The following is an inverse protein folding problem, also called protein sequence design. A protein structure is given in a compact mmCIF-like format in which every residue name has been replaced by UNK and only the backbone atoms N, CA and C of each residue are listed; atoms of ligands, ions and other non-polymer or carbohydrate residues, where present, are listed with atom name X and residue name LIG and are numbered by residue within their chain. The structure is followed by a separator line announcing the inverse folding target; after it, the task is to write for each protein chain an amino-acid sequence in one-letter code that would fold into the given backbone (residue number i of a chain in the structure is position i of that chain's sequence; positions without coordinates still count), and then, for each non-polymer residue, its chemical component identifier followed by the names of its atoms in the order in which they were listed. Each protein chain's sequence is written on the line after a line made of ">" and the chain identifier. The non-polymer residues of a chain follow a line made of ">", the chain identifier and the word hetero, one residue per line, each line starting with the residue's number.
data_IF_977739377913
#
_entry.id   IF_977739377913
#
_cell.length_a   1.000
_cell.length_b   1.000
_cell.length_c   1.000
_cell.angle_alpha   90.00
_cell.angle_beta   90.00
_cell.angle_gamma   90.00
#
_symmetry.space_group_name_H-M   'P 1'
#
loop_
_entity.id
_entity.type
_entity.pdbx_description
1 polymer ?
#
# COMPACT_ATOMS: atom_id res chain seq x y z
N UNK A 1 15.94 72.89 -12.94
CA UNK A 1 15.12 71.91 -12.89
C UNK A 1 15.47 70.31 -13.32
N UNK A 2 16.70 70.35 -13.98
CA UNK A 2 16.61 68.40 -14.46
C UNK A 2 17.21 67.98 -13.49
N UNK A 3 18.30 68.56 -12.42
CA UNK A 3 19.09 67.44 -11.61
C UNK A 3 18.06 66.63 -10.51
N UNK A 4 17.13 66.94 -10.06
CA UNK A 4 16.46 66.00 -9.57
C UNK A 4 15.62 65.14 -9.77
N UNK A 5 15.34 64.85 -10.96
CA UNK A 5 14.28 63.84 -11.63
C UNK A 5 15.12 62.89 -12.04
N UNK A 6 16.57 62.66 -11.94
CA UNK A 6 17.52 61.07 -12.07
C UNK A 6 17.55 60.47 -11.35
N UNK A 7 18.07 61.38 -9.61
CA UNK A 7 17.98 60.50 -8.07
C UNK A 7 17.19 59.87 -8.19
N UNK A 8 15.84 59.93 -8.02
CA UNK A 8 14.85 59.63 -7.62
C UNK A 8 14.39 58.32 -7.98
N UNK A 9 14.52 58.22 -9.69
CA UNK A 9 14.47 57.45 -10.79
C UNK A 9 15.30 56.10 -9.93
N UNK A 10 16.75 56.45 -10.16
CA UNK A 10 17.59 55.60 -9.26
C UNK A 10 17.44 55.05 -7.68
N UNK A 11 16.74 55.26 -6.76
CA UNK A 11 16.25 55.00 -5.99
C UNK A 11 15.22 54.06 -5.46
N UNK A 12 14.57 54.49 -6.64
CA UNK A 12 13.49 53.22 -7.11
C UNK A 12 13.77 52.05 -7.82
N UNK A 13 14.42 52.13 -8.29
CA UNK A 13 14.78 50.74 -8.73
C UNK A 13 15.43 50.18 -7.94
N UNK A 14 16.60 51.00 -6.84
CA UNK A 14 17.47 50.14 -5.71
C UNK A 14 16.55 49.21 -5.12
N UNK A 15 15.26 50.10 -4.48
CA UNK A 15 14.32 49.89 -3.43
C UNK A 15 13.03 48.68 -4.25
N UNK A 16 13.53 48.02 -5.56
CA UNK A 16 12.33 47.50 -6.11
C UNK A 16 13.20 46.39 -6.15
N UNK A 17 14.85 46.20 -6.46
CA UNK A 17 15.36 45.03 -6.42
C UNK A 17 16.10 44.71 -4.70
N UNK A 18 15.99 45.69 -3.92
CA UNK A 18 15.74 44.88 -2.57
C UNK A 18 14.55 44.21 -1.85
N UNK A 19 13.61 44.90 -2.82
CA UNK A 19 12.02 44.36 -2.29
C UNK A 19 12.20 43.25 -2.86
N UNK A 20 12.65 42.52 -4.24
CA UNK A 20 12.39 41.56 -5.09
C UNK A 20 14.01 40.24 -4.55
N UNK A 21 14.86 40.95 -3.96
CA UNK A 21 15.80 39.86 -2.93
C UNK A 21 14.97 39.83 -1.60
N UNK A 22 14.07 40.51 -1.06
CA UNK A 22 13.91 39.73 0.23
C UNK A 22 12.59 38.67 -0.16
N UNK A 23 11.97 39.43 -0.85
CA UNK A 23 11.20 38.06 -1.54
C UNK A 23 11.69 36.59 -1.72
N UNK A 24 12.56 36.90 -2.36
CA UNK A 24 13.40 35.36 -2.99
C UNK A 24 14.69 34.66 -1.75
N UNK A 25 14.44 35.97 -0.43
CA UNK A 25 15.05 35.36 1.04
C UNK A 25 14.05 35.07 1.51
N UNK A 26 12.43 35.34 1.35
CA UNK A 26 11.73 34.80 2.36
C UNK A 26 11.07 33.57 1.86
N UNK A 27 11.14 33.40 0.40
CA UNK A 27 11.04 32.01 -0.16
C UNK A 27 11.95 30.99 -0.30
N UNK A 28 13.13 31.61 -0.18
CA UNK A 28 14.06 30.57 0.49
C UNK A 28 14.20 29.85 1.36
N UNK A 29 13.76 30.76 2.79
CA UNK A 29 13.30 30.41 4.07
C UNK A 29 12.37 29.31 4.23
N UNK A 30 11.46 29.87 3.16
CA UNK A 30 10.36 28.95 3.48
C UNK A 30 10.46 27.52 3.20
N UNK A 31 11.55 27.36 1.41
CA UNK A 31 11.64 26.02 1.09
C UNK A 31 12.86 25.13 2.13
N UNK A 32 13.28 26.01 3.02
CA UNK A 32 14.65 25.73 3.57
C UNK A 32 14.00 24.55 4.99
N UNK A 33 12.70 25.38 5.78
CA UNK A 33 11.97 24.96 6.48
C UNK A 33 11.19 23.83 5.89
N UNK A 34 10.45 24.09 4.92
CA UNK A 34 9.80 22.44 4.20
C UNK A 34 10.70 21.50 4.02
N UNK A 35 11.74 21.58 3.61
CA UNK A 35 12.98 20.61 3.26
C UNK A 35 12.77 20.25 4.89
N UNK A 36 13.59 20.67 5.92
CA UNK A 36 13.83 20.03 7.39
C UNK A 36 12.71 19.37 7.71
N UNK A 37 11.30 19.68 7.68
CA UNK A 37 10.50 19.37 8.07
C UNK A 37 10.10 17.74 7.29
N UNK A 38 10.03 17.89 5.83
CA UNK A 38 10.36 16.48 5.05
C UNK A 38 10.97 15.53 5.46
N UNK A 39 12.66 16.19 5.71
CA UNK A 39 13.75 15.28 5.94
C UNK A 39 13.70 14.82 7.66
N UNK A 40 13.05 15.41 8.52
CA UNK A 40 12.51 14.84 9.76
C UNK A 40 11.74 13.94 9.31
N UNK A 41 10.61 14.30 8.34
CA UNK A 41 9.61 13.23 8.11
C UNK A 41 10.25 11.93 7.50
N UNK A 42 11.10 12.12 6.74
CA UNK A 42 11.67 10.93 6.44
C UNK A 42 12.57 9.70 6.99
N UNK A 43 13.45 10.59 7.66
CA UNK A 43 13.97 10.34 8.77
C UNK A 43 13.35 9.45 10.08
N UNK A 44 11.88 9.78 10.52
CA UNK A 44 11.12 9.06 11.21
C UNK A 44 10.34 8.17 10.56
N UNK A 45 10.17 8.00 9.13
CA UNK A 45 9.61 7.57 8.46
C UNK A 45 10.72 5.87 8.45
N UNK A 46 11.99 6.28 8.61
CA UNK A 46 13.63 5.38 8.39
C UNK A 46 13.22 4.64 9.59
N UNK A 47 13.22 4.99 10.83
CA UNK A 47 13.25 4.75 11.79
C UNK A 47 11.84 3.80 12.52
N UNK A 48 11.11 4.21 11.31
CA UNK A 48 9.45 3.40 11.81
C UNK A 48 9.50 1.92 10.46
N UNK A 49 10.69 2.54 9.62
CA UNK A 49 10.75 0.84 8.62
C UNK A 49 11.58 0.00 9.22
N UNK A 50 12.88 0.83 10.43
CA UNK A 50 14.13 -0.22 10.43
C UNK A 50 13.52 -1.06 11.90
N UNK A 51 12.28 -0.40 12.39
CA UNK A 51 11.96 -1.00 13.69
C UNK A 51 10.65 -1.85 12.72
N UNK A 52 9.96 -1.87 11.59
CA UNK A 52 9.31 -2.53 10.90
C UNK A 52 10.37 -3.60 10.45
N UNK A 53 11.06 -3.21 10.17
CA UNK A 53 12.10 -4.49 9.33
C UNK A 53 12.47 -5.78 10.49
N UNK A 54 12.87 -5.14 11.59
CA UNK A 54 13.39 -5.70 12.77
C UNK A 54 11.83 -6.94 12.98
N UNK A 55 11.12 -6.11 13.33
CA UNK A 55 9.73 -7.13 13.50
C UNK A 55 9.66 -8.20 12.65
N UNK A 56 9.81 -7.88 11.34
CA UNK A 56 9.56 -8.98 9.87
C UNK A 56 10.14 -10.24 10.55
N UNK A 57 11.47 -9.22 10.41
CA UNK A 57 13.03 -10.20 10.81
C UNK A 57 12.95 -11.31 12.14
N UNK A 58 12.17 -11.02 13.43
CA UNK A 58 11.66 -11.43 14.34
C UNK A 58 10.47 -12.42 14.10
N UNK A 59 9.40 -11.81 13.67
CA UNK A 59 8.48 -12.49 13.17
C UNK A 59 8.68 -14.24 11.87
N UNK A 60 9.29 -13.70 11.22
CA UNK A 60 10.01 -14.77 10.33
C UNK A 60 10.27 -15.84 10.83
N UNK A 61 11.30 -15.83 11.81
CA UNK A 61 11.66 -16.71 12.95
C UNK A 61 10.87 -17.17 13.24
N UNK A 62 9.62 -16.76 13.76
CA UNK A 62 8.29 -17.33 14.64
C UNK A 62 7.66 -17.99 13.51
N UNK A 63 7.70 -17.59 12.20
CA UNK A 63 6.90 -18.05 11.28
C UNK A 63 7.38 -19.66 11.06
N UNK A 64 8.69 -19.49 10.82
CA UNK A 64 9.46 -21.31 10.59
C UNK A 64 9.40 -21.80 11.76
N UNK A 65 9.73 -21.67 12.99
CA UNK A 65 9.43 -22.19 14.04
C UNK A 65 8.19 -23.14 14.67
N UNK A 66 6.99 -22.68 14.04
CA UNK A 66 5.80 -23.47 14.48
C UNK A 66 5.13 -24.09 13.35
N UNK A 67 6.04 -25.69 12.91
CA UNK A 67 5.66 -26.21 11.47
C UNK A 67 4.64 -27.06 12.16
N UNK A 68 3.42 -27.08 11.72
CA UNK A 68 1.81 -28.35 12.01
C UNK A 68 1.73 -29.43 12.95
N UNK A 69 2.78 -29.36 14.21
CA UNK A 69 2.50 -30.42 15.20
C UNK A 69 2.24 -30.01 16.54
N UNK A 70 2.40 -29.04 16.41
CA UNK A 70 1.66 -28.54 18.49
C UNK A 70 0.61 -28.03 18.26
N UNK A 71 -0.53 -28.69 17.65
CA UNK A 71 -2.06 -28.68 17.76
C UNK A 71 -2.72 -28.92 18.91
N UNK A 72 -1.95 -29.38 19.79
CA UNK A 72 -2.50 -30.15 21.17
C UNK A 72 -2.54 -29.04 22.14
N UNK A 73 -3.50 -28.38 22.38
CA UNK A 73 -3.55 -27.14 23.37
C UNK A 73 -4.91 -27.18 23.94
N UNK A 74 -5.05 -26.79 25.05
CA UNK A 74 -5.74 -26.13 25.98
C UNK A 74 -7.00 -24.90 26.04
N UNK A 75 -7.55 -24.87 25.95
CA UNK A 75 -8.52 -23.56 25.94
C UNK A 75 -7.60 -22.18 26.39
N UNK A 76 -6.83 -21.77 27.30
CA UNK A 76 -5.93 -20.62 27.94
C UNK A 76 -5.03 -20.25 26.36
N UNK A 77 -4.66 -21.51 26.26
CA UNK A 77 -3.37 -21.59 24.26
C UNK A 77 -3.96 -21.22 23.09
N UNK A 78 -5.59 -21.55 23.41
CA UNK A 78 -6.59 -21.07 21.72
C UNK A 78 -6.73 -19.45 22.04
N UNK A 79 -6.98 -19.05 23.26
CA UNK A 79 -6.97 -17.71 23.18
C UNK A 79 -5.44 -16.79 23.09
N UNK A 80 -4.48 -17.24 23.32
CA UNK A 80 -3.13 -16.83 22.74
C UNK A 80 -2.86 -16.99 21.64
N UNK A 81 -3.69 -17.76 20.66
CA UNK A 81 -3.12 -18.31 19.75
C UNK A 81 -4.15 -17.05 18.51
N UNK A 82 -5.09 -17.33 19.22
CA UNK A 82 -6.02 -16.07 18.44
C UNK A 82 -5.49 -14.77 18.48
N UNK A 83 -4.89 -13.68 19.37
CA UNK A 83 -4.24 -12.67 19.60
C UNK A 83 -2.98 -13.01 18.56
N UNK A 84 -2.44 -13.28 18.65
CA UNK A 84 -1.20 -14.14 17.70
C UNK A 84 -1.51 -13.72 16.65
N UNK A 85 -2.41 -14.56 15.92
CA UNK A 85 -2.66 -14.73 14.44
C UNK A 85 -3.35 -13.52 14.04
N UNK A 86 -4.45 -12.74 14.64
CA UNK A 86 -4.96 -11.27 14.68
C UNK A 86 -3.50 -10.19 14.53
N UNK A 87 -2.71 -10.32 15.51
CA UNK A 87 -1.08 -9.80 15.79
C UNK A 87 -0.77 -10.04 13.87
N UNK A 88 -0.50 -11.11 13.56
CA UNK A 88 0.28 -11.16 12.54
C UNK A 88 -0.94 -10.60 11.22
N UNK A 89 -1.99 -11.57 11.41
CA UNK A 89 -2.89 -10.14 10.17
C UNK A 89 -3.05 -8.88 9.86
N UNK A 90 -2.86 -8.50 11.27
CA UNK A 90 -2.97 -6.85 11.26
C UNK A 90 -1.30 -6.35 10.87
N UNK A 91 -0.50 -7.06 11.06
CA UNK A 91 1.22 -6.80 10.47
C UNK A 91 1.42 -6.93 9.03
N UNK A 92 0.63 -7.98 8.76
CA UNK A 92 0.37 -8.49 6.81
C UNK A 92 -0.53 -7.29 6.33
N UNK A 93 -1.44 -6.85 6.84
CA UNK A 93 -2.07 -5.84 6.44
C UNK A 93 -1.64 -4.89 5.94
N UNK A 94 -1.09 -4.39 7.23
CA UNK A 94 0.16 -3.00 6.84
C UNK A 94 1.35 -3.15 5.97
N UNK A 95 1.84 -4.29 6.06
CA UNK A 95 3.02 -4.60 5.51
C UNK A 95 2.39 -4.73 3.74
N UNK A 96 1.20 -5.16 3.57
CA UNK A 96 0.95 -5.45 2.07
C UNK A 96 0.24 -4.14 1.57
N UNK A 97 -0.22 -3.17 2.83
CA UNK A 97 -1.44 -2.88 2.32
C UNK A 97 -3.16 -3.50 1.66
N UNK A 98 -3.21 -5.01 2.31
CA UNK A 98 -4.22 -5.66 1.75
C UNK A 98 -4.93 -6.32 3.05
N UNK A 99 -6.35 -5.83 2.90
CA UNK A 99 -6.63 -6.41 4.21
C UNK A 99 -8.24 -7.26 3.72
N UNK A 100 -8.68 -7.86 4.60
CA UNK A 100 -9.66 -9.10 4.11
C UNK A 100 -11.23 -8.49 5.04
N UNK A 101 -12.26 -8.66 4.39
CA UNK A 101 -13.32 -8.40 5.51
C UNK A 101 -14.32 -9.18 5.24
N UNK A 102 -14.16 -10.10 4.13
CA UNK A 102 -15.32 -11.84 4.16
C UNK A 102 -14.47 -12.85 3.65
N UNK A 103 -14.45 -14.11 4.39
CA UNK A 103 -13.94 -15.11 3.96
C UNK A 103 -15.22 -15.98 4.18
N UNK A 104 -15.58 -16.49 2.81
CA UNK A 104 -16.42 -17.70 2.93
C UNK A 104 -15.86 -18.83 2.17
N UNK A 105 -15.78 -19.61 2.90
CA UNK A 105 -15.55 -21.17 2.16
C UNK A 105 -17.10 -22.24 2.08
N UNK A 106 -17.12 -22.82 1.25
CA UNK A 106 -18.11 -24.08 0.98
C UNK A 106 -17.27 -24.86 0.35
N UNK A 107 -17.88 -26.22 0.77
CA UNK A 107 -17.13 -27.56 -0.07
C UNK A 107 -18.39 -27.51 -0.91
N UNK A 108 -17.66 -28.17 -2.32
CA UNK A 108 -18.75 -28.64 -3.53
C UNK A 108 -17.98 -29.79 -3.91
N UNK A 109 -19.12 -30.74 -4.23
CA UNK A 109 -19.07 -31.87 -4.73
C UNK A 109 -19.13 -33.53 -3.36
N UNK A 110 -19.03 -34.66 -3.87
CA UNK A 110 -19.97 -35.55 -3.87
C UNK A 110 -18.70 -37.12 -3.65
N UNK A 111 -18.05 -37.68 -2.94
CA UNK A 111 -17.00 -38.65 -3.53
C UNK A 111 -16.10 -38.45 -3.48
N UNK A 112 -15.03 -38.74 -3.84
CA UNK A 112 -13.40 -38.46 -4.22
C UNK A 112 -12.90 -36.92 -4.34
N UNK A 113 -13.85 -36.22 -5.17
CA UNK A 113 -13.75 -35.17 -6.21
C UNK A 113 -14.15 -33.90 -5.20
N UNK A 114 -14.07 -34.09 -4.20
CA UNK A 114 -14.19 -32.51 -3.38
C UNK A 114 -13.31 -31.56 -3.73
N UNK A 115 -14.21 -30.43 -3.86
CA UNK A 115 -13.69 -29.04 -4.21
C UNK A 115 -13.83 -28.24 -3.11
N UNK A 116 -12.80 -27.42 -2.77
CA UNK A 116 -13.37 -25.82 -2.02
C UNK A 116 -13.29 -25.21 -2.53
N UNK A 117 -14.54 -24.05 -2.56
CA UNK A 117 -14.62 -23.34 -2.99
C UNK A 117 -14.76 -21.98 -2.55
N UNK A 118 -14.07 -21.02 -2.32
CA UNK A 118 -13.45 -19.71 -1.56
C UNK A 118 -14.55 -18.55 -2.42
N UNK A 119 -14.51 -17.61 -1.78
CA UNK A 119 -15.03 -16.41 -1.54
C UNK A 119 -14.23 -15.47 -0.76
N UNK A 120 -13.51 -14.47 -1.28
CA UNK A 120 -12.74 -13.35 -0.12
C UNK A 120 -13.63 -11.96 -0.79
N UNK A 121 -13.58 -11.09 0.18
CA UNK A 121 -14.01 -9.62 -0.19
C UNK A 121 -12.73 -9.13 0.68
N UNK A 122 -12.39 -8.26 0.02
CA UNK A 122 -11.24 -7.19 0.77
C UNK A 122 -10.84 -5.99 -0.28
N UNK A 123 -9.47 -5.67 0.52
CA UNK A 123 -9.47 -4.14 -0.18
C UNK A 123 -7.64 -3.70 -0.26
N UNK A 124 -7.46 -2.98 -0.97
CA UNK A 124 -6.13 -2.64 -0.79
C UNK A 124 -5.60 -1.37 -1.10
N UNK A 125 -5.64 -0.23 -0.31
CA UNK A 125 -5.67 1.03 0.30
C UNK A 125 -7.12 1.37 -0.06
N UNK A 126 -7.52 2.12 -1.34
CA UNK A 126 -8.62 2.82 -1.74
C UNK A 126 -9.37 2.05 -2.85
N UNK A 127 -9.03 0.57 -3.06
CA UNK A 127 -9.45 -0.13 -4.52
C UNK A 127 -10.00 -1.26 -3.43
N UNK A 128 -11.15 -1.84 -3.65
CA UNK A 128 -12.23 -3.27 -3.05
C UNK A 128 -11.80 -4.13 -4.33
N UNK A 129 -12.21 -5.29 -3.90
CA UNK A 129 -11.85 -6.46 -4.59
C UNK A 129 -12.71 -7.57 -4.14
N UNK A 130 -13.51 -8.27 -4.85
CA UNK A 130 -13.62 -9.34 -4.81
C UNK A 130 -13.43 -10.79 -5.43
N UNK A 131 -12.95 -11.94 -4.84
CA UNK A 131 -12.27 -13.28 -5.74
C UNK A 131 -13.20 -14.54 -4.94
N UNK A 132 -13.10 -14.69 -6.40
CA UNK A 132 -14.22 -16.48 -6.43
C UNK A 132 -12.80 -17.42 -6.79
N UNK A 133 -12.74 -18.40 -5.67
CA UNK A 133 -11.72 -19.79 -6.17
C UNK A 133 -11.36 -20.76 -6.12
N UNK A 134 -11.67 -21.95 -6.44
CA UNK A 134 -11.29 -23.06 -6.58
C UNK A 134 -10.16 -23.62 -6.19
N UNK A 135 -10.04 -24.55 -5.08
CA UNK A 135 -8.80 -25.33 -4.55
C UNK A 135 -9.38 -26.89 -4.33
N UNK A 136 -8.43 -27.70 -5.51
CA UNK A 136 -8.59 -29.18 -5.49
C UNK A 136 -7.00 -29.80 -5.09
N UNK A 137 -7.21 -30.44 -3.79
CA UNK A 137 -6.24 -30.91 -3.23
C UNK A 137 -6.57 -32.59 -3.59
N UNK A 138 -5.10 -32.78 -4.55
CA UNK A 138 -4.63 -33.98 -5.27
C UNK A 138 -3.33 -34.62 -3.99
N UNK A 139 -3.72 -35.95 -3.68
CA UNK A 139 -2.68 -36.64 -2.35
C UNK A 139 -2.28 -37.22 -3.65
N UNK A 140 -0.41 -36.85 -3.52
CA UNK A 140 0.62 -37.25 -3.86
C UNK A 140 0.98 -38.28 -2.72
N UNK A 141 2.12 -38.95 -3.70
CA UNK A 141 2.50 -40.02 -2.62
C UNK A 141 2.77 -40.08 -1.05
N UNK A 142 3.83 -38.79 -0.98
CA UNK A 142 4.18 -38.25 0.60
C UNK A 142 3.30 -36.82 0.73
N UNK A 143 2.64 -36.17 -0.28
CA UNK A 143 1.86 -35.11 0.12
C UNK A 143 0.56 -34.98 -0.56
N UNK A 144 -0.28 -33.77 0.25
CA UNK A 144 -1.39 -33.44 -0.57
C UNK A 144 -0.88 -31.89 -1.26
N UNK A 145 -0.92 -32.05 -2.61
CA UNK A 145 -0.67 -30.92 -3.61
C UNK A 145 -2.25 -30.39 -3.80
N UNK A 146 -2.52 -28.94 -3.43
CA UNK A 146 -3.33 -28.14 -2.98
C UNK A 146 -3.40 -27.12 -4.49
N UNK A 147 -4.07 -27.09 -5.32
CA UNK A 147 -3.86 -26.29 -6.90
C UNK A 147 -5.64 -25.54 -6.68
N UNK A 148 -5.06 -24.63 -7.38
CA UNK A 148 -6.31 -24.20 -7.59
C UNK A 148 -6.91 -23.82 -9.34
N UNK A 149 -7.70 -24.24 -9.25
CA UNK A 149 -8.05 -24.90 -10.40
C UNK A 149 -9.53 -24.10 -11.25
N UNK A 150 -10.09 -22.82 -10.50
CA UNK A 150 -10.66 -22.07 -10.83
C UNK A 150 -10.40 -20.07 -10.13
N UNK A 151 -10.38 -19.47 -10.54
CA UNK A 151 -10.02 -18.14 -10.38
C UNK A 151 -10.71 -17.11 -11.05
N UNK A 152 -11.91 -16.43 -10.31
CA UNK A 152 -12.63 -15.01 -10.95
C UNK A 152 -12.07 -14.00 -9.33
N UNK A 153 -11.97 -12.69 -10.64
CA UNK A 153 -11.72 -11.78 -9.96
C UNK A 153 -12.22 -10.47 -10.50
N UNK A 154 -12.87 -9.75 -9.38
CA UNK A 154 -13.92 -8.58 -9.61
C UNK A 154 -13.37 -7.63 -8.79
N UNK A 155 -12.98 -6.41 -9.38
CA UNK A 155 -12.56 -5.57 -8.69
C UNK A 155 -13.52 -3.73 -9.02
N UNK A 156 -13.90 -3.57 -7.94
CA UNK A 156 -14.58 -2.64 -8.16
C UNK A 156 -13.88 -1.12 -8.60
N UNK A 157 -14.07 -0.42 -10.18
CA UNK A 157 -13.18 0.54 -10.32
C UNK A 157 -13.43 0.65 -11.63
N UNK A 158 -14.06 1.35 -12.62
CA UNK A 158 -14.29 1.66 -13.56
C UNK A 158 -13.39 2.53 -14.23
N UNK A 159 -12.22 3.22 -13.46
CA UNK A 159 -11.38 3.97 -13.59
C UNK A 159 -10.28 3.17 -14.05
N UNK A 160 -9.90 2.04 -13.93
CA UNK A 160 -8.85 1.45 -14.07
C UNK A 160 -8.36 0.33 -15.35
N UNK A 161 -8.95 0.78 -16.36
CA UNK A 161 -8.78 -0.26 -17.93
C UNK A 161 -7.26 -1.18 -17.57
N UNK A 162 -6.42 -0.10 -17.05
CA UNK A 162 -4.52 -0.96 -17.52
C UNK A 162 -4.65 -2.25 -16.57
N UNK A 163 -5.42 -2.26 -15.35
CA UNK A 163 -5.86 -3.51 -14.47
C UNK A 163 -6.56 -4.74 -15.06
N UNK A 164 -7.43 -3.96 -16.02
CA UNK A 164 -8.29 -4.97 -16.92
C UNK A 164 -7.75 -6.40 -17.42
N UNK A 165 -6.63 -6.06 -18.17
CA UNK A 165 -5.58 -7.12 -18.68
C UNK A 165 -4.89 -7.89 -18.04
N UNK A 166 -4.14 -7.26 -16.78
CA UNK A 166 -3.60 -7.91 -15.55
C UNK A 166 -4.25 -8.58 -14.79
N UNK A 167 -5.92 -8.50 -14.69
CA UNK A 167 -6.45 -9.29 -13.93
C UNK A 167 -7.19 -10.68 -14.97
N UNK A 168 -7.05 -10.44 -15.90
CA UNK A 168 -7.67 -11.80 -17.00
C UNK A 168 -6.81 -12.20 -17.50
N UNK A 169 -5.44 -12.21 -17.14
CA UNK A 169 -3.74 -13.00 -17.01
C UNK A 169 -4.02 -13.77 -15.65
N UNK A 170 -4.04 -12.99 -14.82
CA UNK A 170 -4.56 -13.73 -13.45
C UNK A 170 -4.80 -14.87 -13.02
N UNK A 171 -6.00 -13.96 -13.50
CA UNK A 171 -7.25 -15.47 -13.81
C UNK A 171 -6.98 -17.10 -14.85
N UNK A 172 -6.33 -16.13 -15.63
CA UNK A 172 -5.85 -17.13 -17.15
C UNK A 172 -4.42 -18.29 -16.11
N UNK A 173 -3.95 -17.14 -15.33
CA UNK A 173 -2.82 -18.23 -14.93
C UNK A 173 -3.83 -18.63 -13.46
N UNK A 174 -4.50 -18.55 -12.83
CA UNK A 174 -4.57 -19.60 -11.93
C UNK A 174 -4.08 -18.92 -10.68
N UNK A 175 -3.66 -17.65 -10.83
CA UNK A 175 -2.65 -17.04 -9.81
C UNK A 175 -2.82 -16.17 -8.89
N UNK A 176 -3.11 -16.21 -7.60
CA UNK A 176 -3.27 -15.29 -6.56
C UNK A 176 -2.22 -14.57 -5.86
N UNK A 177 -1.24 -15.09 -5.75
CA UNK A 177 0.19 -14.44 -6.04
C UNK A 177 0.58 -13.13 -6.80
N UNK A 178 0.11 -13.72 -7.93
CA UNK A 178 0.28 -12.97 -9.15
C UNK A 178 -0.79 -11.49 -8.93
N UNK A 179 -1.89 -11.87 -8.88
CA UNK A 179 -2.83 -10.71 -8.44
C UNK A 179 -2.60 -9.90 -7.46
N UNK A 180 -2.36 -10.54 -6.20
CA UNK A 180 -2.33 -9.49 -4.99
C UNK A 180 -0.67 -8.75 -5.18
N UNK A 181 0.20 -9.35 -5.56
CA UNK A 181 1.59 -8.59 -5.88
C UNK A 181 1.50 -7.51 -6.56
N UNK A 182 0.42 -7.49 -8.30
CA UNK A 182 0.24 -6.24 -8.82
C UNK A 182 -0.98 -5.24 -8.18
N UNK A 183 -1.58 -5.94 -7.66
CA UNK A 183 -2.88 -4.66 -6.58
C UNK A 183 -2.03 -4.11 -5.56
N UNK A 184 -1.09 -4.19 -4.70
CA UNK A 184 -0.51 -4.11 -4.11
C UNK A 184 -0.13 -2.98 -4.32
N UNK A 185 1.10 -3.44 -5.37
CA UNK A 185 2.00 -2.14 -6.33
C UNK A 185 1.30 -1.11 -7.28
N UNK A 186 0.44 -1.43 -7.35
CA UNK A 186 -0.27 -0.35 -8.23
C UNK A 186 -1.39 0.30 -6.73
N UNK A 187 -2.06 -0.55 -6.02
CA UNK A 187 -2.63 0.75 -5.52
C UNK A 187 -1.72 1.73 -4.27
N UNK A 188 -0.48 1.44 -3.98
CA UNK A 188 0.82 2.08 -3.66
C UNK A 188 1.07 3.35 -4.48
N UNK A 189 1.18 3.00 -5.86
CA UNK A 189 1.38 4.23 -6.58
C UNK A 189 0.28 5.03 -6.78
N UNK A 190 -0.84 4.46 -6.89
CA UNK A 190 -2.18 4.63 -7.15
C UNK A 190 -1.95 6.26 -6.08
N UNK A 191 -2.24 5.89 -4.74
CA UNK A 191 -2.20 7.31 -3.32
C UNK A 191 -0.79 8.03 -3.78
N UNK A 192 0.46 7.86 -4.43
CA UNK A 192 1.24 8.73 -4.73
C UNK A 192 1.02 9.43 -5.46
N UNK A 193 0.19 8.98 -6.66
CA UNK A 193 -0.13 9.98 -8.06
C UNK A 193 -0.87 10.77 -7.29
N UNK A 194 -1.90 10.05 -6.43
CA UNK A 194 -3.48 11.37 -6.24
C UNK A 194 -2.81 12.20 -5.43
N UNK A 195 -1.28 11.86 -4.16
CA UNK A 195 -1.42 12.89 -3.26
C UNK A 195 -0.22 14.29 -4.54
N UNK A 196 0.48 13.76 -4.79
CA UNK A 196 1.25 14.36 -5.97
C UNK A 196 0.81 15.46 -6.75
N UNK A 197 -0.32 14.97 -7.42
CA UNK A 197 -1.41 15.53 -7.95
C UNK A 197 -1.85 16.44 -7.01
N UNK A 198 -2.93 16.28 -5.95
CA UNK A 198 -3.36 17.38 -5.16
C UNK A 198 -2.43 18.33 -4.99
N UNK A 199 -1.23 18.25 -4.55
CA UNK A 199 0.19 19.08 -4.29
C UNK A 199 0.06 20.40 -5.39
N UNK A 200 0.55 19.74 -6.85
CA UNK A 200 0.59 20.36 -7.54
C UNK A 200 -0.73 21.04 -8.27
N UNK A 201 -2.07 20.81 -7.98
CA UNK A 201 -3.01 21.39 -8.03
C UNK A 201 -3.12 22.91 -6.88
N UNK A 202 -3.32 22.27 -5.80
CA UNK A 202 -2.60 23.33 -4.33
C UNK A 202 -1.61 24.36 -5.06
N UNK A 203 -0.83 23.84 -5.58
CA UNK A 203 0.66 25.26 -5.43
C UNK A 203 -0.12 26.38 -6.52
N UNK A 204 -0.79 25.92 -7.73
CA UNK A 204 -1.22 26.37 -8.63
C UNK A 204 -2.37 27.24 -8.17
N UNK A 205 -3.21 26.84 -7.06
CA UNK A 205 -4.35 27.38 -6.51
C UNK A 205 -3.89 28.63 -5.49
N UNK A 206 -2.70 28.36 -4.79
CA UNK A 206 -2.07 29.24 -4.15
C UNK A 206 -1.42 30.71 -4.64
N UNK A 207 -1.47 30.73 -6.09
CA UNK A 207 -1.31 32.24 -6.25
C UNK A 207 0.18 32.34 -6.01
N UNK A 208 0.98 31.92 -5.87
CA UNK A 208 2.67 31.84 -5.76
C UNK A 208 3.28 32.44 -7.31
N UNK A 209 2.73 33.69 -7.65
CA UNK A 209 3.28 34.01 -8.90
C UNK A 209 4.14 35.77 -8.86
#
# INVERSE_FOLDING_TARGET
>A
MSKYRGRERESTENLMDKLQHQTYQDEIHSLQEEIRLLEQQSQNSQSYMGSFLKTIEMQREQFSVRNHESWKCSNTDLEAQIDQAESQIALLTQLTGIGFTKCVMTTVGKGNDKRKQYRLSGYSHSLQFDLEFELMEVQAKENVITTVTELNIILESNEFCDLSRFISRAEEKKSLLLFFRTLSTFAKWYEFRQITFKHFKLVRSSGIH
#
